data_IF_501623718355
#
_entry.id   IF_501623718355
#
_cell.length_a   1.000
_cell.length_b   1.000
_cell.length_c   1.000
_cell.angle_alpha   90.00
_cell.angle_beta   90.00
_cell.angle_gamma   90.00
#
_symmetry.space_group_name_H-M   'P 1'
#
loop_
_entity.id
_entity.type
_entity.pdbx_description
1 polymer ?
#
# COMPACT_ATOMS: atom_id res chain seq x y z
N UNK A 1 -18.39 8.05 21.50
CA UNK A 1 -18.12 8.96 19.96
C UNK A 1 -19.52 8.35 19.30
N UNK A 2 -19.45 9.62 18.32
CA UNK A 2 -20.53 8.90 17.37
C UNK A 2 -20.14 8.34 16.51
N UNK A 3 -21.06 7.18 16.28
CA UNK A 3 -21.04 6.30 14.92
C UNK A 3 -21.42 6.03 13.70
N UNK A 4 -21.37 7.55 13.58
CA UNK A 4 -21.60 7.76 11.75
C UNK A 4 -21.07 9.29 11.88
N UNK A 5 -20.28 9.62 11.20
CA UNK A 5 -19.46 11.07 10.82
C UNK A 5 -19.58 11.17 9.32
N UNK A 6 -19.81 12.49 9.10
CA UNK A 6 -20.29 12.90 7.80
C UNK A 6 -19.36 13.96 7.62
N UNK A 7 -18.70 13.43 6.43
CA UNK A 7 -17.07 14.61 6.06
C UNK A 7 -17.34 14.40 4.38
N UNK A 8 -16.30 14.91 3.64
CA UNK A 8 -16.58 15.05 2.17
C UNK A 8 -15.04 14.13 1.94
N UNK A 9 -14.67 13.40 1.47
CA UNK A 9 -13.63 13.07 0.95
C UNK A 9 -12.53 13.67 0.98
N UNK A 10 -11.87 14.51 0.95
CA UNK A 10 -11.12 15.76 0.99
C UNK A 10 -11.01 15.87 2.45
N UNK A 11 -11.85 15.64 2.96
CA UNK A 11 -11.86 15.67 5.14
C UNK A 11 -12.03 14.78 5.70
N UNK A 12 -11.81 13.68 4.63
CA UNK A 12 -11.30 12.24 5.86
C UNK A 12 -9.85 12.06 5.91
N UNK A 13 -9.26 12.88 4.83
CA UNK A 13 -7.40 12.69 5.32
C UNK A 13 -7.39 13.19 6.31
N UNK A 14 -8.04 14.24 6.89
CA UNK A 14 -7.44 14.72 8.44
C UNK A 14 -8.93 14.80 9.59
N UNK A 15 -9.73 13.79 8.94
CA UNK A 15 -10.56 12.87 10.24
C UNK A 15 -9.53 11.73 10.64
N UNK A 16 -9.07 10.71 9.96
CA UNK A 16 -8.16 10.31 10.11
C UNK A 16 -6.98 10.57 10.97
N UNK A 17 -6.18 11.46 11.28
CA UNK A 17 -5.69 11.69 11.97
C UNK A 17 -6.09 12.36 13.61
N UNK A 18 -7.61 12.66 13.93
CA UNK A 18 -8.28 13.08 14.91
C UNK A 18 -8.91 11.65 15.58
N UNK A 19 -9.14 10.60 14.78
CA UNK A 19 -9.20 9.17 14.78
C UNK A 19 -8.53 8.08 14.84
N UNK A 20 -7.15 8.83 15.10
CA UNK A 20 -6.17 8.08 15.48
C UNK A 20 -5.24 8.50 16.70
N UNK A 21 -5.37 9.70 17.30
CA UNK A 21 -5.57 10.57 18.58
C UNK A 21 -6.26 9.82 19.22
N UNK A 22 -7.00 9.36 19.14
CA UNK A 22 -8.24 9.07 20.30
C UNK A 22 -8.70 7.10 19.86
N UNK A 23 -7.84 6.33 19.24
CA UNK A 23 -7.95 5.10 19.13
C UNK A 23 -6.46 4.62 19.26
N UNK A 24 -5.66 5.39 18.71
CA UNK A 24 -4.28 4.44 19.00
C UNK A 24 -4.02 3.77 17.28
N UNK A 25 -4.70 2.80 16.74
CA UNK A 25 -4.78 2.03 15.49
C UNK A 25 -5.87 2.30 14.81
N UNK A 26 -5.80 2.34 13.77
CA UNK A 26 -6.92 2.17 12.82
C UNK A 26 -7.11 1.47 11.90
N UNK A 27 -8.05 0.52 11.69
CA UNK A 27 -8.34 -0.45 10.04
C UNK A 27 -9.58 0.27 9.37
N UNK A 28 -9.19 0.88 8.03
CA UNK A 28 -9.92 1.99 7.07
C UNK A 28 -10.21 0.86 5.92
N UNK A 29 -11.59 0.65 6.16
CA UNK A 29 -12.18 -0.24 5.03
C UNK A 29 -12.61 1.21 3.95
N UNK A 30 -12.04 1.13 2.98
CA UNK A 30 -12.41 2.49 1.62
C UNK A 30 -13.13 1.18 0.58
N UNK A 31 -14.05 2.17 0.39
CA UNK A 31 -15.16 1.94 -0.34
C UNK A 31 -14.45 1.05 -2.05
N UNK A 32 -13.62 0.96 -2.55
CA UNK A 32 -13.08 0.29 -3.45
C UNK A 32 -11.10 1.07 -4.10
N UNK A 33 -10.80 0.36 -4.26
CA UNK A 33 -9.62 0.03 -4.63
C UNK A 33 -8.74 1.66 -4.94
N UNK A 34 -9.30 2.32 -5.72
CA UNK A 34 -9.05 3.79 -6.31
C UNK A 34 -9.16 4.49 -5.16
N UNK A 35 -10.06 4.37 -4.49
CA UNK A 35 -10.39 5.08 -2.90
C UNK A 35 -9.19 5.28 -1.76
N UNK A 36 -9.14 3.88 -1.78
CA UNK A 36 -7.82 2.91 -1.11
C UNK A 36 -7.08 3.40 -1.36
N UNK A 37 -6.06 3.70 -2.45
CA UNK A 37 -5.20 4.22 -2.86
C UNK A 37 -4.46 5.33 -3.43
N UNK A 38 -5.93 5.97 -3.06
CA UNK A 38 -6.36 7.64 -2.54
C UNK A 38 -6.16 8.12 -1.67
N UNK A 39 -6.81 7.13 -0.67
CA UNK A 39 -6.45 7.64 0.50
C UNK A 39 -5.00 6.86 1.14
N UNK A 40 -4.27 6.34 0.89
CA UNK A 40 -3.28 5.90 1.33
C UNK A 40 -1.95 6.91 0.82
N UNK A 41 -2.31 7.49 -0.61
CA UNK A 41 -1.34 8.52 -0.87
C UNK A 41 -1.33 9.93 0.10
N UNK A 42 -2.63 10.45 -0.05
CA UNK A 42 -2.69 11.24 0.91
C UNK A 42 -2.32 11.00 2.24
N UNK A 43 -2.42 10.21 3.26
CA UNK A 43 -2.25 10.10 4.56
C UNK A 43 -0.67 9.99 4.26
N UNK A 44 0.34 10.01 3.57
CA UNK A 44 1.44 9.12 3.64
C UNK A 44 2.54 11.51 3.54
N UNK A 45 1.31 12.40 3.94
CA UNK A 45 1.59 13.59 4.12
C UNK A 45 1.86 13.41 5.51
N UNK A 46 1.01 13.01 6.44
CA UNK A 46 1.71 12.81 7.88
C UNK A 46 3.08 12.03 8.42
N UNK A 47 3.12 12.07 9.67
CA UNK A 47 4.33 10.99 10.87
C UNK A 47 3.40 9.87 10.90
N UNK A 48 2.32 9.64 11.11
CA UNK A 48 2.08 8.28 11.20
C UNK A 48 2.61 7.41 10.23
N UNK A 49 2.37 5.77 10.18
CA UNK A 49 2.52 4.98 8.89
C UNK A 49 0.88 4.45 8.68
N UNK A 50 0.56 4.90 7.72
CA UNK A 50 -0.63 4.00 7.01
C UNK A 50 0.43 3.12 5.74
N UNK A 51 -0.62 1.37 5.44
CA UNK A 51 -0.48 0.90 4.63
C UNK A 51 -1.66 0.82 3.91
N UNK A 52 -1.39 -0.16 2.92
CA UNK A 52 -2.44 -0.27 1.75
C UNK A 52 -2.48 -1.61 1.65
N UNK A 53 -3.74 -3.00 2.25
CA UNK A 53 -3.47 -4.19 1.41
C UNK A 53 -4.84 -4.60 1.21
N UNK A 54 -4.37 -4.48 -0.55
CA UNK A 54 -5.29 -4.62 -1.68
C UNK A 54 -4.68 -5.62 -2.58
N UNK A 55 -4.74 -7.41 -1.92
CA UNK A 55 -4.24 -8.14 -3.05
C UNK A 55 -5.39 -8.25 -4.62
N UNK A 56 -4.31 -8.64 -5.43
CA UNK A 56 -4.70 -9.07 -6.94
C UNK A 56 -5.61 -10.08 -6.66
N UNK A 57 -6.82 -10.71 -6.19
CA UNK A 57 -7.76 -11.93 -6.47
C UNK A 57 -7.56 -12.43 -7.66
N UNK A 58 -7.52 -11.84 -8.67
CA UNK A 58 -7.39 -12.59 -9.99
C UNK A 58 -6.29 -13.06 -10.48
N UNK A 59 -5.37 -12.59 -9.97
CA UNK A 59 -3.84 -13.18 -10.10
C UNK A 59 -3.81 -14.58 -9.00
N UNK A 60 -4.11 -14.18 -7.59
CA UNK A 60 -4.43 -15.26 -6.85
C UNK A 60 -4.67 -16.62 -7.32
N UNK A 61 -5.88 -16.20 -7.96
CA UNK A 61 -7.31 -17.11 -8.20
C UNK A 61 -6.39 -17.98 -9.45
N UNK A 62 -5.52 -17.60 -10.30
CA UNK A 62 -4.66 -18.30 -11.37
C UNK A 62 -2.92 -18.40 -10.28
N UNK A 63 -3.17 -19.10 -9.48
CA UNK A 63 -2.02 -19.36 -8.88
C UNK A 63 -0.97 -18.85 -8.84
N UNK A 64 -1.26 -17.30 -9.21
CA UNK A 64 0.06 -16.65 -9.55
C UNK A 64 0.27 -16.14 -7.19
N UNK A 65 1.58 -15.72 -7.53
CA UNK A 65 1.59 -15.02 -5.86
C UNK A 65 2.10 -13.57 -6.25
N UNK A 66 0.94 -12.71 -5.41
CA UNK A 66 0.93 -11.49 -4.90
C UNK A 66 2.28 -10.57 -3.83
N UNK A 67 3.34 -10.26 -4.60
CA UNK A 67 4.59 -9.40 -3.97
C UNK A 67 3.96 -8.66 -3.07
N UNK A 68 3.38 -7.57 -3.62
CA UNK A 68 2.96 -6.63 -2.89
C UNK A 68 2.09 -6.67 -1.74
N UNK A 69 0.93 -7.76 -1.42
CA UNK A 69 0.28 -8.16 -0.75
C UNK A 69 1.10 -8.58 0.49
N UNK A 70 1.56 -9.69 0.18
CA UNK A 70 2.57 -10.23 0.80
C UNK A 70 4.28 -9.27 1.67
N UNK A 71 4.57 -8.54 0.91
CA UNK A 71 5.27 -7.54 1.22
C UNK A 71 4.16 -6.48 2.86
N UNK A 72 3.16 -5.90 2.17
CA UNK A 72 2.66 -5.85 2.68
C UNK A 72 2.20 -6.28 4.33
N UNK A 73 1.74 -7.06 4.60
CA UNK A 73 1.87 -8.10 5.72
C UNK A 73 2.46 -8.20 6.70
N UNK A 74 3.98 -8.72 5.62
CA UNK A 74 5.08 -8.64 6.33
C UNK A 74 5.51 -7.03 7.39
N UNK A 75 4.99 -5.99 6.65
CA UNK A 75 5.23 -4.71 6.98
C UNK A 75 4.56 -4.32 8.28
N UNK A 76 3.16 -4.83 8.09
CA UNK A 76 2.24 -4.97 9.82
C UNK A 76 2.24 -5.71 10.62
N UNK A 77 2.85 -7.12 10.12
CA UNK A 77 3.64 -8.01 11.37
C UNK A 77 4.72 -7.21 11.98
N UNK A 78 5.53 -7.04 10.99
CA UNK A 78 6.51 -6.10 12.17
C UNK A 78 5.80 -5.01 13.20
N UNK A 79 5.11 -4.09 13.21
CA UNK A 79 4.30 -3.57 14.09
C UNK A 79 4.71 -1.62 13.75
N UNK A 80 4.62 -1.98 12.67
CA UNK A 80 5.62 -0.50 12.61
C UNK A 80 4.24 0.68 11.89
N UNK A 81 2.94 -0.18 12.03
CA UNK A 81 2.19 0.80 11.08
C UNK A 81 0.74 1.13 12.38
N UNK A 82 0.16 2.13 11.63
CA UNK A 82 -1.03 2.68 12.83
C UNK A 82 -2.12 2.85 12.28
N UNK A 83 -2.25 2.57 10.64
CA UNK A 83 -3.68 2.78 9.93
C UNK A 83 -2.88 1.56 8.76
N UNK A 84 -4.23 0.58 9.17
CA UNK A 84 -3.98 -0.68 8.06
C UNK A 84 -5.95 0.43 6.98
N UNK A 85 -5.35 0.06 5.34
CA UNK A 85 -6.20 0.35 4.77
C UNK A 85 -6.57 -0.79 3.90
N UNK A 86 -8.04 -1.23 3.99
CA UNK A 86 -8.19 -2.12 3.09
C UNK A 86 -9.28 -1.76 2.26
N UNK A 87 -9.71 -2.75 1.17
CA UNK A 87 -11.30 -2.93 0.59
C UNK A 87 -12.02 -3.87 0.91
N UNK A 88 -13.49 -3.74 0.69
CA UNK A 88 -14.52 -5.07 1.47
C UNK A 88 -13.90 -5.89 1.15
N UNK A 89 -13.54 -6.65 0.03
CA UNK A 89 -13.33 -7.65 -0.40
C UNK A 89 -11.71 -8.26 0.62
N UNK A 90 -10.62 -7.42 0.43
CA UNK A 90 -9.71 -7.31 1.24
C UNK A 90 -9.70 -7.29 2.63
N UNK A 91 -10.38 -6.57 3.34
CA UNK A 91 -10.55 -6.84 4.81
C UNK A 91 -11.40 -7.89 5.32
N UNK A 92 -12.05 -8.67 4.54
CA UNK A 92 -12.40 -9.99 4.54
C UNK A 92 -11.76 -11.06 4.42
N UNK A 93 -10.85 -11.27 4.27
CA UNK A 93 -9.58 -12.01 3.89
C UNK A 93 -8.92 -12.76 4.56
N UNK A 94 -9.48 -14.11 5.11
CA UNK A 94 -8.56 -14.94 5.93
C UNK A 94 -7.25 -15.18 5.54
N UNK A 95 -6.16 -15.29 6.64
CA UNK A 95 -5.41 -15.16 6.71
C UNK A 95 -4.80 -16.43 7.03
N UNK A 96 -3.65 -17.03 6.86
CA UNK A 96 -3.00 -18.50 8.11
C UNK A 96 -3.10 -17.87 9.83
N UNK A 97 -3.24 -18.63 10.26
CA UNK A 97 -3.35 -19.47 11.88
C UNK A 97 -1.88 -18.65 12.17
N UNK A 98 -1.69 -17.06 12.38
CA UNK A 98 -0.22 -16.50 12.95
C UNK A 98 -0.43 -16.13 14.45
N UNK A 99 0.18 -16.60 15.14
CA UNK A 99 0.71 -16.42 16.41
C UNK A 99 1.18 -14.72 16.41
N UNK A 100 0.81 -13.84 16.36
CA UNK A 100 0.93 -12.51 16.03
C UNK A 100 2.34 -12.15 16.64
N UNK A 101 3.30 -12.05 15.18
CA UNK A 101 4.77 -11.60 15.54
C UNK A 101 6.16 -12.86 15.08
N UNK A 102 5.36 -13.76 14.57
CA UNK A 102 6.40 -14.84 14.22
C UNK A 102 7.22 -14.31 13.00
N UNK A 103 8.21 -14.08 13.37
CA UNK A 103 9.15 -13.61 12.44
C UNK A 103 10.82 -14.06 12.59
N UNK A 104 11.40 -14.30 12.06
CA UNK A 104 12.91 -14.62 12.52
C UNK A 104 14.21 -13.71 12.06
N UNK A 105 14.43 -13.52 13.03
CA UNK A 105 15.97 -12.40 12.86
C UNK A 105 16.52 -13.08 13.08
N UNK A 106 17.18 -13.06 12.04
CA UNK A 106 19.06 -13.51 12.73
C UNK A 106 20.11 -12.25 12.28
N UNK A 107 20.90 -12.52 13.21
CA UNK A 107 21.97 -11.55 13.32
C UNK A 107 23.42 -12.22 13.19
N UNK A 108 23.94 -11.42 12.79
CA UNK A 108 25.41 -11.70 12.51
C UNK A 108 26.10 -12.46 13.78
N UNK A 109 27.26 -13.01 13.81
CA UNK A 109 28.36 -13.28 15.08
C UNK A 109 27.05 -14.01 15.68
N UNK A 110 26.29 -14.79 15.11
CA UNK A 110 25.42 -15.59 16.39
C UNK A 110 25.38 -16.31 15.70
N UNK A 111 25.26 -17.86 16.74
CA UNK A 111 24.88 -19.03 16.30
C UNK A 111 23.52 -20.03 15.95
N UNK A 112 23.61 -20.25 14.71
CA UNK A 112 22.39 -21.05 14.60
C UNK A 112 23.09 -22.57 14.17
N UNK A 113 21.63 -23.29 14.17
CA UNK A 113 22.06 -24.62 13.21
C UNK A 113 20.84 -24.27 12.05
N UNK A 114 21.96 -24.64 10.69
CA UNK A 114 21.70 -24.72 9.53
C UNK A 114 19.75 -25.08 9.30
N UNK A 115 19.72 -26.33 9.67
CA UNK A 115 18.43 -27.25 10.05
C UNK A 115 17.61 -26.45 10.41
N UNK A 116 17.66 -25.91 11.69
CA UNK A 116 16.69 -25.09 12.16
C UNK A 116 16.10 -24.10 11.92
N UNK A 117 16.55 -23.46 11.26
CA UNK A 117 16.69 -22.26 10.15
C UNK A 117 15.66 -22.79 8.59
N UNK A 118 16.08 -24.34 8.55
CA UNK A 118 15.20 -24.40 6.90
C UNK A 118 14.30 -24.84 7.33
N UNK A 119 14.31 -25.58 8.74
CA UNK A 119 12.98 -26.19 9.16
C UNK A 119 11.89 -25.36 9.55
N UNK A 120 12.55 -24.14 10.01
CA UNK A 120 11.24 -23.07 10.40
C UNK A 120 10.78 -22.49 9.56
N UNK A 121 11.49 -22.22 8.19
CA UNK A 121 10.98 -21.36 6.83
C UNK A 121 10.33 -22.09 5.97
N UNK A 122 10.83 -24.13 5.88
CA UNK A 122 10.01 -24.30 5.20
C UNK A 122 8.58 -25.05 5.98
N UNK A 123 8.67 -24.72 7.18
CA UNK A 123 7.37 -24.65 8.14
C UNK A 123 6.20 -24.07 8.04
N UNK A 124 7.39 -22.40 7.52
CA UNK A 124 5.83 -21.60 6.91
C UNK A 124 5.37 -21.54 5.54
N UNK A 125 6.16 -22.24 4.46
CA UNK A 125 5.54 -22.80 3.32
C UNK A 125 6.92 -22.11 2.32
N UNK A 126 8.14 -21.96 2.90
CA UNK A 126 8.92 -21.40 1.93
C UNK A 126 9.48 -22.65 1.13
N UNK A 127 9.35 -22.30 -0.27
CA UNK A 127 9.65 -23.48 -1.28
C UNK A 127 11.48 -23.58 -1.54
N UNK A 128 12.05 -24.46 -1.48
CA UNK A 128 13.37 -25.32 -1.49
C UNK A 128 13.64 -25.22 -3.05
N UNK A 129 14.76 -24.68 -3.85
CA UNK A 129 14.79 -24.42 -4.83
C UNK A 129 16.53 -24.29 -5.46
N UNK A 130 16.70 -24.61 -6.73
CA UNK A 130 18.05 -24.88 -6.63
C UNK A 130 18.74 -23.19 -7.01
N UNK A 131 18.28 -22.41 -7.41
CA UNK A 131 18.49 -20.88 -7.69
C UNK A 131 17.22 -20.36 -7.32
N UNK A 132 17.24 -19.01 -5.78
CA UNK A 132 16.42 -18.45 -5.37
C UNK A 132 16.03 -17.58 -6.93
N UNK A 133 14.88 -17.45 -7.36
CA UNK A 133 14.14 -16.44 -8.10
C UNK A 133 13.21 -15.58 -7.45
N UNK A 134 11.96 -16.19 -7.03
CA UNK A 134 11.09 -15.51 -6.07
C UNK A 134 10.98 -15.40 -4.91
N UNK A 135 9.78 -14.43 -4.37
CA UNK A 135 9.92 -14.16 -3.20
C UNK A 135 8.92 -15.81 -2.16
N UNK A 136 9.63 -16.11 -1.14
CA UNK A 136 9.44 -17.65 -0.53
C UNK A 136 9.96 -18.53 -1.23
N UNK A 137 11.04 -18.37 -2.44
CA UNK A 137 12.03 -19.34 -2.66
C UNK A 137 12.91 -19.38 -1.13
N UNK A 138 13.73 -20.40 -0.74
CA UNK A 138 15.43 -20.80 -0.41
C UNK A 138 16.20 -22.05 -0.94
N UNK A 139 17.17 -21.28 -1.11
CA UNK A 139 18.02 -22.30 -0.87
C UNK A 139 19.47 -22.69 -0.43
N UNK A 140 20.10 -24.18 -0.05
CA UNK A 140 20.80 -24.29 0.51
C UNK A 140 22.25 -24.66 -0.25
N UNK A 141 23.49 -24.06 -0.17
CA UNK A 141 24.74 -24.43 -1.45
C UNK A 141 25.45 -24.74 -0.29
N UNK A 142 26.51 -25.46 0.59
CA UNK A 142 26.88 -25.76 1.42
C UNK A 142 26.50 -25.22 2.71
N UNK A 143 27.71 -24.12 3.52
CA UNK A 143 27.23 -23.20 4.22
C UNK A 143 26.21 -21.96 4.09
N UNK A 144 26.27 -22.05 3.18
CA UNK A 144 25.60 -20.37 2.33
C UNK A 144 23.60 -21.00 2.29
N UNK A 145 22.80 -20.01 3.07
CA UNK A 145 21.28 -20.15 2.74
C UNK A 145 21.45 -19.12 2.08
N UNK A 146 20.72 -19.17 0.83
CA UNK A 146 19.73 -18.20 -0.19
C UNK A 146 18.40 -17.59 0.25
N UNK A 147 17.63 -16.62 0.40
CA UNK A 147 16.49 -16.64 0.59
C UNK A 147 15.88 -15.40 0.13
N UNK A 148 14.59 -15.75 -1.04
CA UNK A 148 13.96 -15.16 -1.84
C UNK A 148 13.28 -13.65 -0.06
N UNK A 149 13.38 -12.46 -0.68
CA UNK A 149 12.41 -11.48 0.47
C UNK A 149 11.37 -10.98 -0.18
N UNK A 150 10.35 -10.09 -0.04
CA UNK A 150 9.20 -10.01 -0.21
C UNK A 150 9.61 -8.32 -0.62
N UNK A 151 10.83 -8.32 -1.15
CA UNK A 151 11.36 -6.50 -1.73
C UNK A 151 11.63 -6.88 -3.20
N UNK A 152 11.01 -6.00 -3.95
CA UNK A 152 11.33 -6.10 -5.43
C UNK A 152 12.92 -6.48 -5.95
N UNK A 153 12.65 -8.31 -6.18
CA UNK A 153 14.09 -8.48 -6.88
C UNK A 153 15.55 -8.38 -5.43
N UNK A 154 15.34 -9.20 -4.65
CA UNK A 154 15.97 -8.94 -3.32
C UNK A 154 16.06 -9.79 -2.86
N UNK A 155 17.14 -10.62 -2.02
CA UNK A 155 16.99 -11.51 -1.13
C UNK A 155 17.99 -11.32 -0.04
N UNK A 156 17.92 -12.21 0.78
CA UNK A 156 19.02 -12.75 2.17
C UNK A 156 20.24 -13.74 2.04
N UNK A 157 21.51 -13.51 1.81
CA UNK A 157 22.29 -14.32 1.71
C UNK A 157 23.12 -14.83 3.03
N UNK A 158 23.05 -15.78 3.74
CA UNK A 158 23.49 -16.29 5.02
C UNK A 158 24.35 -16.99 4.72
N UNK A 159 25.63 -16.52 5.14
CA UNK A 159 27.04 -17.04 4.70
C UNK A 159 27.95 -17.82 6.29
N UNK A 160 27.87 -18.75 6.89
CA UNK A 160 28.00 -19.53 8.17
C UNK A 160 29.61 -20.06 7.99
N UNK A 161 29.81 -20.04 9.04
CA UNK A 161 31.31 -20.74 9.06
C UNK A 161 30.76 -22.48 10.58
N UNK A 162 31.11 -23.22 10.24
CA UNK A 162 30.13 -24.48 11.49
C UNK A 162 28.62 -23.79 11.62
N UNK A 163 28.73 -23.24 12.67
CA UNK A 163 27.45 -22.74 13.32
C UNK A 163 27.24 -21.42 13.37
N UNK A 164 27.88 -20.21 13.27
CA UNK A 164 28.55 -18.72 13.21
C UNK A 164 27.69 -18.83 12.68
N UNK A 165 26.82 -17.88 12.45
CA UNK A 165 26.75 -16.85 11.13
C UNK A 165 27.37 -15.93 10.84
N UNK A 166 28.56 -15.77 10.43
CA UNK A 166 29.54 -14.85 9.91
C UNK A 166 29.01 -13.86 9.03
N UNK A 167 28.46 -13.73 8.15
CA UNK A 167 28.20 -12.92 7.34
C UNK A 167 26.65 -12.58 6.55
N UNK A 168 26.09 -11.30 6.47
CA UNK A 168 24.90 -11.51 6.08
C UNK A 168 24.67 -10.61 5.19
N UNK A 169 24.37 -10.55 3.57
CA UNK A 169 24.08 -10.04 1.97
C UNK A 169 22.73 -9.90 1.94
N UNK A 170 22.52 -8.86 1.68
CA UNK A 170 21.52 -8.57 0.23
C UNK A 170 21.59 -8.62 -0.67
N UNK A 171 21.58 -9.38 -1.67
CA UNK A 171 21.83 -9.88 -2.75
C UNK A 171 20.53 -9.42 -3.86
N UNK A 172 20.87 -9.73 -4.81
CA UNK A 172 19.34 -9.57 -5.98
C UNK A 172 19.74 -11.20 -6.39
N UNK A 173 18.22 -11.17 -6.34
CA UNK A 173 17.67 -12.48 -7.71
C UNK A 173 17.63 -12.46 -8.86
N UNK A 174 17.88 -11.42 -9.58
CA UNK A 174 18.20 -11.31 -10.96
C UNK A 174 19.62 -11.57 -11.35
N UNK A 175 20.43 -10.95 -10.55
CA UNK A 175 21.94 -11.40 -11.00
C UNK A 175 22.64 -12.39 -10.00
N UNK A 176 22.14 -12.85 -8.96
CA UNK A 176 22.83 -13.51 -7.69
C UNK A 176 23.82 -13.26 -7.03
N UNK A 177 24.31 -11.86 -7.50
CA UNK A 177 25.47 -10.84 -6.57
C UNK A 177 25.16 -10.00 -5.30
N UNK A 178 25.58 -10.44 -4.53
CA UNK A 178 25.38 -9.28 -2.87
C UNK A 178 25.43 -7.66 -3.76
N UNK A 179 24.76 -7.24 -2.45
CA UNK A 179 24.24 -5.78 -2.76
C UNK A 179 25.37 -4.96 -2.03
N UNK A 180 24.81 -5.69 -0.54
CA UNK A 180 24.98 -4.30 0.76
C UNK A 180 24.86 -5.65 1.85
N UNK A 181 26.23 -5.64 3.19
CA UNK A 181 26.49 -6.15 3.68
C UNK A 181 25.38 -5.33 4.93
N UNK A 182 24.63 -6.72 5.96
CA UNK A 182 23.80 -6.04 7.25
C UNK A 182 24.10 -6.77 8.59
N UNK A 183 23.89 -6.65 9.26
CA UNK A 183 24.35 -6.61 10.48
C UNK A 183 23.18 -7.77 10.78
N UNK A 184 21.85 -7.65 10.47
CA UNK A 184 20.48 -8.39 10.92
C UNK A 184 19.88 -8.66 9.70
N UNK A 185 19.24 -9.48 9.36
CA UNK A 185 17.91 -9.74 8.58
C UNK A 185 16.78 -10.69 9.34
N UNK A 186 15.62 -9.95 8.82
CA UNK A 186 14.34 -10.74 9.27
C UNK A 186 14.09 -11.38 7.94
N UNK A 187 13.40 -12.95 7.95
CA UNK A 187 12.26 -13.38 8.03
C UNK A 187 11.48 -13.58 7.96
N UNK A 188 10.33 -13.03 7.02
CA UNK A 188 8.87 -12.94 7.83
C UNK A 188 8.04 -14.38 6.77
N UNK A 189 6.78 -14.52 7.61
CA UNK A 189 6.05 -15.88 6.93
C UNK A 189 5.31 -15.00 6.37
N UNK A 190 5.09 -16.40 5.26
CA UNK A 190 4.61 -15.89 4.01
C UNK A 190 2.82 -16.24 4.80
N UNK A 191 1.97 -14.43 3.88
CA UNK A 191 0.40 -14.63 3.86
C UNK A 191 -0.21 -16.01 3.22
N UNK A 192 1.06 -16.26 2.20
CA UNK A 192 -0.22 -16.84 1.09
C UNK A 192 0.90 -18.67 0.96
N UNK A 193 0.74 -19.13 2.71
CA UNK A 193 2.12 -19.96 2.78
C UNK A 193 1.35 -21.62 2.18
N UNK A 194 1.79 -22.59 1.97
CA UNK A 194 1.91 -23.98 1.47
C UNK A 194 1.40 -25.08 2.24
N UNK A 195 1.31 -24.77 3.65
CA UNK A 195 1.33 -25.59 4.97
C UNK A 195 0.02 -25.74 5.27
N UNK A 196 -0.65 -26.85 5.39
CA UNK A 196 -1.83 -27.10 5.68
C UNK A 196 -1.74 -27.06 7.45
N UNK A 197 -2.89 -26.95 7.74
CA UNK A 197 -3.49 -27.08 8.90
C UNK A 197 -3.39 -28.62 9.64
N UNK A 198 -3.63 -28.13 10.51
CA UNK A 198 -3.69 -30.17 11.26
C UNK A 198 -4.67 -30.30 11.03
N UNK A 199 -5.94 -29.46 11.46
CA UNK A 199 -7.34 -29.96 10.84
C UNK A 199 -7.96 -29.92 10.09
N UNK A 200 -6.77 -29.87 8.70
CA UNK A 200 -7.30 -29.74 7.00
C UNK A 200 -8.42 -30.29 6.21
N UNK A 201 -8.09 -31.95 6.94
CA UNK A 201 -9.01 -32.95 6.75
C UNK A 201 -10.72 -32.70 7.12
N UNK A 202 -10.51 -32.17 8.51
CA UNK A 202 -11.88 -31.91 9.20
C UNK A 202 -12.57 -30.86 8.79
N UNK A 203 -11.74 -29.50 8.01
CA UNK A 203 -12.09 -28.17 7.29
C UNK A 203 -12.84 -28.85 6.20
N UNK A 204 -12.34 -29.94 5.05
CA UNK A 204 -12.45 -30.16 3.79
C UNK A 204 -14.12 -31.34 4.17
N UNK A 205 -14.17 -32.04 4.94
CA UNK A 205 -15.52 -32.42 5.23
C UNK A 205 -16.69 -31.40 5.42
N UNK A 206 -16.27 -30.92 6.49
CA UNK A 206 -17.22 -30.17 6.12
C UNK A 206 -17.50 -28.59 5.75
N UNK A 207 -16.89 -27.97 5.34
CA UNK A 207 -16.49 -26.95 3.96
C UNK A 207 -17.52 -27.45 3.37
N UNK A 208 -16.87 -28.48 2.59
CA UNK A 208 -17.56 -28.91 1.83
C UNK A 208 -18.12 -30.07 1.38
N UNK A 209 -19.14 -30.18 2.24
CA UNK A 209 -20.89 -31.33 2.57
C UNK A 209 -21.48 -31.43 1.46
N UNK A 210 -20.84 -30.19 0.39
CA UNK A 210 -22.00 -30.66 -1.17
C UNK A 210 -21.19 -31.21 -2.20
N UNK A 211 -19.91 -31.71 -2.04
CA UNK A 211 -18.85 -32.60 -2.32
C UNK A 211 -19.79 -34.08 -2.53
N UNK A 212 -19.40 -34.68 -3.56
CA UNK A 212 -19.56 -36.15 -3.17
C UNK A 212 -18.50 -36.98 -3.04
N UNK A 213 -18.71 -38.21 -2.17
CA UNK A 213 -17.63 -39.13 -2.13
C UNK A 213 -16.53 -39.21 -2.93
N UNK A 214 -16.76 -39.37 -4.55
CA UNK A 214 -15.59 -39.33 -5.39
C UNK A 214 -15.17 -37.56 -4.91
N UNK A 215 -15.20 -36.88 -5.07
CA UNK A 215 -14.89 -35.77 -5.78
C UNK A 215 -13.79 -35.24 -4.02
N UNK A 216 -14.57 -35.91 -2.66
CA UNK A 216 -13.23 -35.14 -1.26
C UNK A 216 -12.60 -36.41 -1.89
N UNK A 217 -12.59 -37.66 -1.78
CA UNK A 217 -11.69 -38.59 -1.81
C UNK A 217 -10.27 -37.57 -3.43
N UNK A 218 -11.02 -37.62 -4.28
CA UNK A 218 -9.92 -36.45 -5.71
C UNK A 218 -9.13 -35.42 -5.10
N UNK A 219 -9.84 -34.53 -3.92
CA UNK A 219 -9.16 -33.59 -3.60
C UNK A 219 -8.32 -34.07 -2.23
N UNK A 220 -8.33 -35.15 -1.43
CA UNK A 220 -7.40 -35.66 -0.62
C UNK A 220 -6.54 -36.34 -1.47
N UNK A 221 -6.52 -36.76 -2.56
CA UNK A 221 -5.14 -37.64 -3.19
C UNK A 221 -4.16 -36.07 -3.77
N UNK A 222 -5.10 -35.23 -4.50
CA UNK A 222 -4.15 -33.73 -4.42
C UNK A 222 -3.55 -33.53 -3.88
N UNK A 223 -4.24 -33.42 -2.56
CA UNK A 223 -3.38 -32.75 -1.39
C UNK A 223 -2.58 -33.53 -1.12
N UNK A 224 -2.40 -34.62 -1.03
CA UNK A 224 -1.15 -35.48 -1.03
C UNK A 224 -0.30 -35.49 -1.75
N UNK A 225 -0.79 -35.57 -2.79
CA UNK A 225 0.41 -35.71 -4.02
C UNK A 225 0.94 -34.04 -4.27
N UNK A 226 0.43 -33.10 -3.85
CA UNK A 226 1.25 -31.94 -3.64
C UNK A 226 1.25 -31.39 -5.16
N UNK A 227 0.27 -31.44 -6.12
CA UNK A 227 -0.34 -31.21 -7.19
C UNK A 227 -1.82 -30.55 -7.50
N UNK A 228 -1.37 -28.92 -6.31
CA UNK A 228 -2.42 -27.45 -6.48
C UNK A 228 -1.71 -26.72 -6.82
N UNK A 229 -3.05 -25.68 -7.01
CA UNK A 229 -2.69 -24.44 -6.43
C UNK A 229 -2.81 -23.79 -5.48
N UNK A 230 -2.39 -23.14 -4.38
CA UNK A 230 -2.84 -23.09 -3.30
C UNK A 230 -3.88 -22.16 -3.08
N UNK A 231 -4.42 -21.69 -4.45
CA UNK A 231 -5.45 -20.82 -3.76
C UNK A 231 -6.45 -21.61 -3.84
N UNK A 232 -6.50 -22.45 -4.84
CA UNK A 232 -7.71 -23.62 -5.20
C UNK A 232 -8.48 -24.44 -3.85
N UNK A 233 -7.21 -24.53 -3.01
CA UNK A 233 -7.69 -25.24 -1.80
C UNK A 233 -7.52 -24.12 -0.77
N UNK A 234 -7.07 -22.88 -0.58
CA UNK A 234 -6.96 -22.09 0.30
C UNK A 234 -7.40 -22.14 1.59
N UNK A 235 -9.07 -22.32 1.94
CA UNK A 235 -9.64 -22.98 3.09
C UNK A 235 -8.73 -23.55 3.85
N UNK A 236 -7.91 -24.77 3.56
CA UNK A 236 -6.84 -26.07 4.12
C UNK A 236 -6.10 -25.37 4.56
N UNK A 237 -5.35 -24.05 4.44
CA UNK A 237 -4.21 -23.11 4.50
C UNK A 237 -4.38 -22.12 5.39
N UNK A 238 -5.66 -21.47 5.49
CA UNK A 238 -5.71 -20.10 6.12
C UNK A 238 -6.54 -20.21 7.84
N UNK A 239 -6.41 -19.52 8.20
CA UNK A 239 -7.30 -19.38 9.52
C UNK A 239 -8.41 -18.66 9.39
N UNK A 240 -8.84 -19.07 11.36
CA UNK A 240 -10.20 -17.90 10.74
C UNK A 240 -10.27 -16.95 10.99
N UNK A 241 -9.14 -15.65 11.19
CA UNK A 241 -9.23 -14.55 11.39
C UNK A 241 -8.91 -14.00 10.35
N UNK A 242 -8.87 -12.81 10.22
CA UNK A 242 -8.83 -11.64 8.88
C UNK A 242 -7.42 -11.05 8.90
N UNK A 243 -7.33 -10.05 8.01
CA UNK A 243 -6.05 -9.56 8.09
C UNK A 243 -6.24 -8.39 9.41
N UNK A 244 -7.61 -8.22 9.11
CA UNK A 244 -8.43 -6.63 9.52
C UNK A 244 -7.72 -7.08 11.65
N UNK A 245 -8.07 -8.81 11.96
CA UNK A 245 -8.16 -9.19 13.24
C UNK A 245 -7.09 -9.54 13.35
N UNK A 246 -5.98 -9.76 12.72
CA UNK A 246 -4.43 -9.65 13.27
C UNK A 246 -3.99 -8.34 13.75
N UNK A 247 -4.27 -7.27 12.80
CA UNK A 247 -3.51 -6.08 12.45
C UNK A 247 -3.89 -5.41 14.29
N UNK A 248 -5.40 -5.36 14.82
CA UNK A 248 -5.82 -5.02 15.90
C UNK A 248 -6.14 -3.79 15.63
N UNK A 249 -7.09 -2.97 15.70
CA UNK A 249 -7.86 -1.37 15.48
C UNK A 249 -9.09 -1.26 15.64
N UNK A 250 -9.35 -0.16 15.88
CA UNK A 250 -10.54 0.63 15.41
C UNK A 250 -11.01 0.33 14.32
N UNK A 251 -12.39 -0.01 13.99
CA UNK A 251 -12.85 -0.19 12.08
C UNK A 251 -13.66 0.54 11.77
N UNK A 252 -12.90 1.74 10.56
CA UNK A 252 -13.91 2.60 10.46
C UNK A 252 -14.16 2.10 8.83
N UNK A 253 -15.57 2.30 8.49
CA UNK A 253 -15.53 1.60 7.34
C UNK A 253 -16.15 3.25 6.48
N UNK A 254 -15.35 3.59 5.14
CA UNK A 254 -15.82 4.28 4.45
C UNK A 254 -16.75 4.40 3.39
N UNK A 255 -17.94 4.83 3.54
CA UNK A 255 -19.13 5.29 2.02
C UNK A 255 -19.27 3.56 2.14
N UNK A 256 -20.24 3.43 3.37
CA UNK A 256 -20.90 1.56 2.63
C UNK A 256 -21.36 1.43 1.92
N UNK A 257 -22.42 2.28 1.27
CA UNK A 257 -23.09 2.05 0.44
C UNK A 257 -22.06 1.64 -1.00
N UNK A 258 -21.62 2.68 -1.61
CA UNK A 258 -20.45 2.65 -2.45
C UNK A 258 -19.49 1.03 -1.81
N UNK A 259 -19.17 0.83 -0.96
CA UNK A 259 -18.33 -0.04 -0.58
C UNK A 259 -19.02 -1.58 -1.00
N UNK A 260 -20.39 -1.58 -0.44
CA UNK A 260 -21.05 -2.50 -1.05
C UNK A 260 -21.47 -3.46 -1.99
N UNK A 261 -21.45 -2.04 -3.16
CA UNK A 261 -21.80 -2.15 -4.79
C UNK A 261 -20.15 -2.70 -5.20
N UNK A 262 -19.59 -2.16 -4.57
CA UNK A 262 -17.96 -2.67 -4.82
C UNK A 262 -17.87 -4.26 -4.69
N UNK A 263 -18.53 -4.48 -3.20
CA UNK A 263 -17.81 -6.05 -3.19
C UNK A 263 -18.90 -6.90 -4.03
N UNK A 264 -20.02 -6.66 -4.13
CA UNK A 264 -20.62 -7.46 -5.15
C UNK A 264 -20.19 -7.76 -6.24
N UNK A 265 -19.85 -6.40 -7.38
CA UNK A 265 -19.17 -6.39 -8.35
C UNK A 265 -17.91 -7.42 -8.30
N UNK A 266 -16.93 -7.19 -7.47
CA UNK A 266 -15.56 -8.01 -6.99
C UNK A 266 -16.21 -9.87 -6.93
N UNK A 267 -17.11 -9.99 -6.08
CA UNK A 267 -17.66 -11.17 -5.92
C UNK A 267 -17.85 -11.89 -7.44
N UNK A 268 -18.87 -11.00 -8.25
CA UNK A 268 -19.13 -11.69 -9.69
C UNK A 268 -18.40 -11.80 -10.36
N UNK A 269 -17.01 -11.17 -10.66
CA UNK A 269 -15.66 -11.54 -11.13
C UNK A 269 -15.02 -12.95 -11.07
N UNK A 270 -14.99 -12.93 -9.53
CA UNK A 270 -14.20 -13.91 -8.47
C UNK A 270 -14.88 -15.64 -9.05
N UNK A 271 -16.40 -15.24 -9.27
CA UNK A 271 -16.77 -16.01 -9.27
C UNK A 271 -16.66 -16.50 -10.48
N UNK A 272 -17.00 -15.95 -11.60
CA UNK A 272 -16.84 -15.63 -13.15
C UNK A 272 -15.46 -16.74 -13.30
N UNK A 273 -14.55 -16.22 -12.82
CA UNK A 273 -13.12 -16.60 -13.06
C UNK A 273 -13.12 -18.25 -12.53
N UNK A 274 -13.91 -18.18 -11.14
CA UNK A 274 -13.62 -19.73 -10.60
C UNK A 274 -14.58 -20.57 -11.28
N UNK A 275 -15.55 -20.40 -11.72
CA UNK A 275 -16.80 -21.13 -12.95
C UNK A 275 -15.98 -21.32 -14.14
N UNK A 276 -15.22 -20.52 -14.73
CA UNK A 276 -14.63 -20.68 -15.91
C UNK A 276 -13.63 -22.00 -15.62
N UNK A 277 -12.34 -22.13 -14.34
CA UNK A 277 -11.35 -22.74 -14.55
C UNK A 277 -12.01 -24.30 -14.26
N UNK A 278 -13.16 -24.62 -13.49
CA UNK A 278 -14.01 -25.30 -13.16
C UNK A 278 -14.05 -26.18 -14.39
N UNK A 279 -14.55 -25.22 -15.44
CA UNK A 279 -15.13 -25.91 -16.90
C UNK A 279 -13.92 -26.04 -17.44
N UNK A 280 -12.79 -25.68 -17.32
CA UNK A 280 -11.01 -25.76 -17.77
C UNK A 280 -10.43 -27.12 -17.32
N UNK A 281 -11.64 -28.05 -16.42
CA UNK A 281 -11.22 -28.83 -16.04
C UNK A 281 -10.45 -28.97 -14.38
N UNK A 282 -10.30 -27.74 -13.78
CA UNK A 282 -9.51 -27.54 -12.37
C UNK A 282 -10.70 -27.77 -11.40
N UNK A 283 -10.36 -28.58 -10.53
CA UNK A 283 -11.00 -28.92 -9.15
C UNK A 283 -10.67 -28.13 -8.06
N UNK A 284 -11.93 -27.47 -7.75
CA UNK A 284 -12.23 -26.43 -7.00
C UNK A 284 -12.90 -26.50 -5.85
N UNK A 285 -12.63 -27.32 -4.87
CA UNK A 285 -13.72 -27.79 -4.16
C UNK A 285 -14.37 -27.36 -2.98
N UNK A 286 -13.83 -25.67 -3.12
CA UNK A 286 -14.44 -24.63 -2.01
C UNK A 286 -15.09 -23.70 -3.14
N UNK A 287 -16.41 -22.74 -2.48
CA UNK A 287 -17.19 -21.52 -3.20
C UNK A 287 -15.89 -20.38 -2.83
N UNK A 288 -16.22 -19.42 -3.44
CA UNK A 288 -15.34 -18.25 -3.62
C UNK A 288 -15.21 -17.44 -2.00
N UNK A 289 -16.36 -17.57 -1.48
CA UNK A 289 -16.90 -17.30 -0.13
C UNK A 289 -15.56 -17.75 1.00
N UNK A 290 -15.53 -19.31 1.05
CA UNK A 290 -14.97 -20.31 2.03
C UNK A 290 -13.51 -19.50 2.25
N UNK A 291 -12.85 -18.91 1.54
CA UNK A 291 -11.57 -17.98 1.72
C UNK A 291 -12.19 -16.55 2.63
N UNK A 292 -13.34 -16.19 2.52
CA UNK A 292 -13.60 -14.94 3.01
C UNK A 292 -14.04 -15.16 4.13
N UNK A 293 -14.43 -13.91 5.04
CA UNK A 293 -14.89 -14.00 6.40
C UNK A 293 -16.46 -13.09 6.48
N UNK A 294 -17.14 -13.41 7.09
CA UNK A 294 -18.62 -12.28 7.05
C UNK A 294 -17.77 -10.60 7.66
N UNK A 295 -19.27 -10.31 6.99
CA UNK A 295 -18.65 -8.65 7.22
C UNK A 295 -18.83 -7.79 8.56
N UNK A 296 -17.99 -7.56 9.01
CA UNK A 296 -17.93 -6.74 10.03
C UNK A 296 -18.42 -5.76 10.15
N UNK A 297 -19.27 -5.09 11.53
CA UNK A 297 -19.46 -4.55 11.64
C UNK A 297 -18.97 -3.11 12.17
N UNK A 298 -18.81 -1.77 11.64
CA UNK A 298 -18.30 -0.82 11.75
C UNK A 298 -17.85 -0.33 13.10
N UNK A 299 -17.07 0.36 13.98
CA UNK A 299 -17.50 1.19 15.33
C UNK A 299 -17.80 2.23 14.63
N UNK A 300 -17.18 2.70 13.34
CA UNK A 300 -17.09 4.17 13.05
C UNK A 300 -17.86 3.95 11.69
N UNK A 301 -18.53 4.58 11.02
CA UNK A 301 -19.46 4.72 9.34
C UNK A 301 -18.91 6.14 9.13
N UNK A 302 -18.43 6.66 8.28
CA UNK A 302 -17.85 8.03 7.48
C UNK A 302 -18.73 7.81 6.27
N UNK A 303 -19.07 9.18 5.68
CA UNK A 303 -20.11 9.03 4.62
C UNK A 303 -20.14 10.22 3.75
N UNK A 304 -20.01 10.70 2.91
CA UNK A 304 -20.33 12.05 2.49
C UNK A 304 -21.61 12.66 2.83
N UNK A 305 -22.85 11.71 3.17
CA UNK A 305 -24.27 11.76 3.29
C UNK A 305 -24.63 10.32 3.90
N UNK A 306 -25.82 10.95 4.96
CA UNK A 306 -26.33 9.72 5.72
C UNK A 306 -28.01 10.35 5.58
N UNK A 307 -28.72 9.38 5.45
CA UNK A 307 -30.07 9.28 4.73
C UNK A 307 -30.82 8.99 6.09
N UNK A 308 -30.25 8.23 7.03
CA UNK A 308 -31.31 7.39 8.54
C UNK A 308 -30.22 7.49 9.66
N UNK A 309 -29.75 7.88 9.91
CA UNK A 309 -28.53 8.43 11.33
C UNK A 309 -29.21 8.85 12.26
N UNK A 310 -29.38 8.51 13.49
CA UNK A 310 -29.97 8.72 14.29
C UNK A 310 -28.97 10.27 15.04
N UNK A 311 -27.82 10.08 15.28
CA UNK A 311 -26.84 11.28 15.69
C UNK A 311 -25.43 10.97 14.38
N UNK A 312 -25.73 12.27 14.10
CA UNK A 312 -24.28 12.68 12.84
C UNK A 312 -23.91 13.37 13.45
N UNK A 313 -22.69 13.30 13.51
CA UNK A 313 -21.17 14.24 13.73
C UNK A 313 -21.29 14.63 12.12
N UNK A 314 -20.82 16.05 12.40
CA UNK A 314 -20.58 16.71 10.52
C UNK A 314 -19.02 16.83 10.74
N UNK A 315 -18.03 16.33 9.81
CA UNK A 315 -16.68 16.86 9.90
C UNK A 315 -16.39 17.81 8.96
N UNK A 316 -17.14 19.11 9.09
CA UNK A 316 -17.76 19.81 7.76
C UNK A 316 -15.98 20.75 7.36
N UNK A 317 -15.87 20.29 5.83
CA UNK A 317 -15.03 21.03 4.98
C UNK A 317 -15.61 21.79 4.04
N UNK A 318 -15.16 23.11 3.74
CA UNK A 318 -15.29 24.58 3.26
C UNK A 318 -14.32 24.95 2.00
N UNK A 319 -14.56 24.55 0.29
CA UNK A 319 -13.67 25.65 -0.11
C UNK A 319 -13.67 27.14 -0.56
N UNK A 320 -13.12 27.70 0.39
CA UNK A 320 -13.33 29.04 0.35
C UNK A 320 -12.42 29.62 -1.12
N UNK A 321 -13.53 30.58 -1.79
CA UNK A 321 -13.01 31.23 -3.31
C UNK A 321 -12.07 32.63 -2.58
N UNK A 322 -11.16 32.39 -3.67
CA UNK A 322 -10.02 33.65 -3.38
C UNK A 322 -10.28 34.66 -4.43
N UNK A 323 -10.24 35.66 -4.13
CA UNK A 323 -10.53 36.74 -4.84
C UNK A 323 -8.87 36.71 -6.22
N UNK A 324 -8.70 37.10 -6.80
CA UNK A 324 -7.78 36.71 -8.14
C UNK A 324 -6.58 37.97 -7.63
N UNK A 325 -6.92 39.04 -7.03
CA UNK A 325 -6.00 39.85 -6.38
C UNK A 325 -4.82 38.91 -5.14
N UNK A 326 -5.53 38.13 -4.13
CA UNK A 326 -4.85 37.49 -3.63
C UNK A 326 -3.77 35.91 -4.16
N UNK A 327 -4.64 36.37 -6.10
CA UNK A 327 -3.64 35.16 -6.03
C UNK A 327 -2.39 35.39 -7.14
N UNK A 328 -2.76 36.48 -7.54
CA UNK A 328 -1.61 37.71 -7.98
C UNK A 328 -0.51 38.14 -7.11
N UNK A 329 -1.01 38.40 -5.81
CA UNK A 329 0.03 38.70 -4.86
C UNK A 329 -0.13 37.82 -3.64
N UNK A 330 0.89 37.08 -3.09
CA UNK A 330 0.89 35.80 -1.84
C UNK A 330 0.90 36.85 -0.72
N UNK A 331 1.87 37.74 -0.77
CA UNK A 331 1.45 39.09 0.45
C UNK A 331 0.03 39.48 0.89
N UNK A 332 -0.65 39.35 0.45
CA UNK A 332 -2.05 39.82 0.70
C UNK A 332 -2.72 38.26 1.34
N UNK A 333 -2.80 37.26 1.02
CA UNK A 333 -2.65 36.02 1.62
C UNK A 333 -2.17 36.43 2.86
N UNK A 334 -1.30 36.52 3.09
CA UNK A 334 -0.67 36.01 4.42
C UNK A 334 -1.20 37.36 5.45
N UNK A 335 -1.39 38.50 4.72
CA UNK A 335 -1.54 39.53 5.94
C UNK A 335 -3.30 39.48 6.31
N UNK A 336 -3.85 38.71 5.25
CA UNK A 336 -5.00 38.25 5.53
C UNK A 336 -5.07 36.97 6.71
N UNK A 337 -4.59 36.84 6.52
CA UNK A 337 -4.25 35.10 7.54
C UNK A 337 -4.34 35.61 9.15
N UNK A 338 -5.10 35.19 10.06
CA UNK A 338 -5.27 34.87 10.87
C UNK A 338 -5.05 33.79 11.76
N UNK A 339 -3.77 34.03 13.01
CA UNK A 339 -2.88 32.67 13.27
C UNK A 339 -3.96 32.33 14.29
N UNK A 340 -4.35 33.25 15.45
CA UNK A 340 -5.48 33.01 17.01
C UNK A 340 -6.57 32.25 15.86
N UNK A 341 -7.14 32.85 14.87
CA UNK A 341 -8.54 32.01 14.26
C UNK A 341 -8.36 30.44 13.80
N UNK A 342 -7.22 30.50 13.55
CA UNK A 342 -6.75 29.13 12.68
C UNK A 342 -5.45 28.74 12.18
N UNK A 343 -5.01 27.35 12.39
CA UNK A 343 -3.88 26.45 11.70
C UNK A 343 -3.39 27.01 10.27
N UNK A 344 -2.17 26.81 9.78
CA UNK A 344 -2.04 26.78 8.37
C UNK A 344 -1.35 25.73 7.91
N UNK A 345 -1.56 25.29 6.67
CA UNK A 345 -1.08 23.90 6.36
C UNK A 345 -0.86 24.54 4.77
N UNK A 346 0.51 24.99 4.48
CA UNK A 346 0.78 25.23 3.30
C UNK A 346 1.59 24.11 2.59
N UNK A 347 1.29 24.29 1.27
CA UNK A 347 2.28 22.66 0.61
C UNK A 347 2.16 23.50 -0.75
N UNK A 348 3.61 23.47 -1.10
CA UNK A 348 4.79 24.22 -1.86
C UNK A 348 5.53 23.00 -3.12
N UNK A 349 6.20 23.34 -4.48
CA UNK A 349 7.09 23.22 -5.08
C UNK A 349 8.04 22.96 -4.45
N UNK A 350 9.35 21.93 -3.87
CA UNK A 350 10.52 22.61 -3.58
C UNK A 350 11.52 23.47 -4.45
N UNK A 351 11.44 23.96 -5.09
CA UNK A 351 11.96 25.40 -5.46
C UNK A 351 10.91 26.49 -5.37
N UNK A 352 9.88 26.84 -4.92
CA UNK A 352 9.01 27.68 -4.40
C UNK A 352 8.90 27.67 -3.08
N UNK A 353 9.39 26.79 -1.98
CA UNK A 353 9.27 26.83 -0.75
C UNK A 353 9.95 28.01 0.33
N UNK A 354 11.20 28.80 -0.37
CA UNK A 354 11.85 29.28 0.05
C UNK A 354 11.05 30.99 0.03
N UNK A 355 10.67 30.80 -1.54
CA UNK A 355 9.87 32.63 -1.34
C UNK A 355 8.72 32.26 -0.50
N UNK A 356 7.99 31.42 -0.32
CA UNK A 356 6.62 31.33 0.66
C UNK A 356 7.18 31.74 2.04
N UNK A 357 7.91 31.13 2.59
CA UNK A 357 8.07 31.29 3.90
C UNK A 357 9.06 32.59 3.94
N UNK A 358 9.83 33.26 3.13
CA UNK A 358 10.25 34.38 3.39
C UNK A 358 9.22 35.72 3.10
N UNK A 359 8.41 35.48 2.45
CA UNK A 359 6.57 36.26 2.47
C UNK A 359 5.89 36.05 3.41
N UNK A 360 5.73 34.95 3.88
CA UNK A 360 5.24 35.21 4.97
C UNK A 360 5.37 35.26 6.20
N UNK A 361 7.16 35.48 6.72
CA UNK A 361 7.46 36.07 7.44
C UNK A 361 7.54 37.65 7.48
N UNK A 362 7.53 38.12 5.97
CA UNK A 362 7.47 39.93 6.47
C UNK A 362 5.96 39.80 6.72
N UNK A 363 5.17 39.28 6.95
CA UNK A 363 4.11 39.45 7.14
C UNK A 363 3.45 38.99 8.58
N UNK A 364 4.74 38.67 9.17
CA UNK A 364 4.80 37.77 10.85
C UNK A 364 4.19 36.45 10.93
N UNK A 365 4.06 36.07 9.37
CA UNK A 365 3.69 34.40 9.45
C UNK A 365 4.94 33.81 9.16
N UNK A 366 5.23 32.65 10.73
CA UNK A 366 6.45 31.98 10.92
C UNK A 366 6.09 30.74 10.10
N UNK A 367 6.49 30.21 9.08
CA UNK A 367 6.10 28.57 8.82
C UNK A 367 6.92 27.38 8.77
N UNK A 368 6.71 27.14 9.62
CA UNK A 368 7.34 25.83 10.05
C UNK A 368 7.76 24.48 9.37
N UNK A 369 8.91 24.07 8.73
CA UNK A 369 9.01 23.19 7.26
C UNK A 369 8.98 21.96 7.73
N UNK A 370 8.56 21.51 7.44
CA UNK A 370 8.49 19.54 7.45
C UNK A 370 8.59 18.93 6.33
N UNK A 371 8.72 17.84 6.95
CA UNK A 371 9.06 16.57 5.89
C UNK A 371 7.29 16.03 5.49
N UNK A 372 7.01 15.64 7.17
CA UNK A 372 5.77 15.21 7.24
C UNK A 372 5.11 15.52 8.19
N UNK A 373 3.71 15.83 8.27
CA UNK A 373 2.53 16.80 9.42
C UNK A 373 2.85 15.76 10.64
N UNK A 374 2.54 16.69 11.71
CA UNK A 374 2.33 15.71 13.06
C UNK A 374 1.19 15.39 13.02
N UNK A 375 0.77 14.14 13.69
CA UNK A 375 -0.70 13.19 14.02
C UNK A 375 -1.44 14.59 14.29
N UNK A 376 -1.21 15.11 15.14
CA UNK A 376 -1.57 16.54 16.06
C UNK A 376 -1.19 18.32 15.70
N UNK A 377 -2.12 19.07 14.66
CA UNK A 377 -1.84 19.76 14.14
C UNK A 377 -2.17 21.17 15.87
N UNK A 378 -0.98 21.86 16.10
CA UNK A 378 -1.17 22.72 17.26
C UNK A 378 -1.80 23.84 16.67
N UNK A 379 -3.08 24.07 17.35
CA UNK A 379 -3.61 25.61 17.41
C UNK A 379 -2.88 26.65 16.93
N UNK A 380 -3.10 27.33 16.17
CA UNK A 380 -2.20 28.86 15.48
C UNK A 380 -0.74 28.69 15.21
N UNK A 381 -0.32 27.30 15.00
CA UNK A 381 1.12 26.81 13.91
C UNK A 381 0.73 26.38 12.95
N UNK A 382 1.89 27.22 11.55
CA UNK A 382 1.23 27.77 10.48
C UNK A 382 2.94 26.43 10.01
N UNK A 383 2.76 25.79 9.17
CA UNK A 383 2.91 24.50 8.44
C UNK A 383 3.51 24.38 6.89
N UNK A 384 4.55 24.43 6.33
CA UNK A 384 4.57 24.55 5.12
C UNK A 384 5.83 23.16 4.86
N UNK A 385 5.21 21.98 3.36
CA UNK A 385 5.67 20.83 3.03
C UNK A 385 5.30 20.80 1.98
N UNK A 386 6.89 19.95 1.71
CA UNK A 386 7.30 19.91 0.15
C UNK A 386 6.24 18.45 -0.87
N UNK A 387 5.21 18.43 -0.98
CA UNK A 387 4.14 17.41 -0.67
C UNK A 387 3.20 18.10 -2.08
N UNK A 388 2.27 17.18 -3.29
CA UNK A 388 1.84 17.84 -3.80
C UNK A 388 0.26 17.89 -2.92
N UNK A 389 -0.38 18.36 -2.94
CA UNK A 389 -1.86 18.63 -2.21
C UNK A 389 -3.00 17.30 -3.27
N UNK A 390 -4.09 17.08 -2.14
CA UNK A 390 -4.73 15.48 -2.90
C UNK A 390 -6.15 16.63 -3.06
N UNK A 391 -6.26 17.85 -2.85
CA UNK A 391 -7.28 18.56 -2.92
C UNK A 391 -7.57 19.78 -3.98
N UNK A 392 -8.46 20.30 -4.47
CA UNK A 392 -8.59 21.25 -5.32
C UNK A 392 -7.71 22.56 -5.02
N UNK A 393 -6.75 23.00 -6.12
CA UNK A 393 -6.03 23.55 -5.62
C UNK A 393 -6.35 24.77 -6.27
N UNK A 394 -7.36 25.09 -6.68
CA UNK A 394 -7.92 26.32 -6.83
C UNK A 394 -8.84 27.17 -5.67
N UNK A 395 -8.71 26.87 -4.57
CA UNK A 395 -9.24 27.03 -3.26
C UNK A 395 -8.72 26.78 -2.15
N UNK A 396 -9.10 27.45 -1.29
CA UNK A 396 -8.10 27.30 0.40
C UNK A 396 -9.52 26.39 0.96
N UNK A 397 -8.73 24.99 1.30
CA UNK A 397 -9.16 23.80 1.50
C UNK A 397 -9.49 24.44 3.76
N UNK A 398 -10.81 24.54 3.91
CA UNK A 398 -11.05 24.58 5.27
C UNK A 398 -11.89 24.01 5.88
N UNK A 399 -10.80 23.11 7.24
CA UNK A 399 -11.46 22.31 7.79
C UNK A 399 -12.02 22.94 9.74
N UNK A 400 -13.08 23.03 9.41
CA UNK A 400 -13.57 23.54 10.32
C UNK A 400 -13.43 22.93 11.89
N UNK A 401 -13.97 21.56 12.26
CA UNK A 401 -13.86 21.08 13.43
C UNK A 401 -12.24 21.68 14.48
N UNK A 402 -11.46 21.23 13.04
CA UNK A 402 -10.09 21.49 13.88
C UNK A 402 -9.11 23.08 13.55
N UNK A 403 -10.34 23.86 13.15
CA UNK A 403 -9.95 24.91 12.64
C UNK A 403 -8.26 25.18 11.74
N UNK A 404 -8.05 24.30 10.47
CA UNK A 404 -6.77 24.48 9.85
C UNK A 404 -7.26 24.28 7.97
N UNK A 405 -6.66 25.63 8.53
CA UNK A 405 -6.79 26.11 6.54
C UNK A 405 -5.32 25.07 5.85
N UNK A 406 -5.76 24.76 4.61
CA UNK A 406 -5.00 24.18 3.55
C UNK A 406 -4.86 24.85 2.85
N UNK A 407 -3.56 25.35 1.75
CA UNK A 407 -3.20 26.47 1.05
C UNK A 407 -2.20 24.94 0.00
N UNK A 408 -2.38 25.21 -1.53
CA UNK A 408 -1.60 25.17 -2.41
C UNK A 408 -0.53 25.94 -2.79
N UNK A 409 0.50 25.91 -3.06
CA UNK A 409 1.14 27.48 -3.84
C UNK A 409 1.10 27.13 -5.36
N UNK A 410 -0.05 26.22 -5.87
CA UNK A 410 -0.06 26.41 -7.36
C UNK A 410 -1.18 27.00 -7.17
N UNK A 411 -2.20 27.65 -6.18
CA UNK A 411 -3.30 28.81 -6.04
C UNK A 411 -2.67 30.15 -7.21
N UNK A 412 -1.71 30.11 -6.41
CA UNK A 412 -0.50 31.34 -6.80
C UNK A 412 0.01 31.75 -7.99
N UNK A 413 -0.31 32.14 -8.92
CA UNK A 413 -0.01 32.85 -10.28
C UNK A 413 1.72 32.58 -10.41
N UNK A 414 2.36 32.19 -11.33
CA UNK A 414 3.68 31.69 -11.99
C UNK A 414 4.50 33.28 -11.10
N UNK A 415 5.20 32.75 -9.97
CA UNK A 415 6.38 33.68 -9.08
C UNK A 415 7.99 33.29 -9.36
N UNK A 416 8.82 34.08 -9.92
CA UNK A 416 9.89 33.83 -9.94
C UNK A 416 10.65 33.26 -8.96
N UNK A 417 10.63 31.72 -9.17
CA UNK A 417 11.65 30.93 -8.50
C UNK A 417 12.89 31.87 -7.95
N UNK A 418 13.24 32.00 -6.97
CA UNK A 418 14.39 32.13 -6.07
C UNK A 418 15.25 31.70 -6.53
N UNK A 419 16.45 31.85 -7.31
CA UNK A 419 17.70 31.17 -7.53
C UNK A 419 18.20 30.85 -6.27
N UNK A 420 18.47 29.70 -5.80
CA UNK A 420 19.31 29.30 -4.92
C UNK A 420 20.71 29.65 -5.09
N UNK A 421 21.41 30.24 -5.12
CA UNK A 421 22.86 30.91 -5.40
C UNK A 421 23.75 29.72 -3.85
N UNK A 422 23.93 28.95 -4.12
CA UNK A 422 24.40 28.25 -2.88
C UNK A 422 25.84 27.43 -3.48
N UNK A 423 26.76 28.51 -3.04
CA UNK A 423 28.51 28.74 -3.62
C UNK A 423 28.57 27.22 -3.37
N UNK A 424 28.90 25.87 -4.15
CA UNK A 424 29.02 24.66 -4.41
C UNK A 424 30.66 25.02 -4.28
N UNK A 425 31.24 24.51 -3.85
CA UNK A 425 32.62 24.39 -3.35
C UNK A 425 33.02 23.03 -4.10
N UNK A 426 33.60 23.00 -5.70
CA UNK A 426 34.27 21.94 -5.97
C UNK A 426 33.16 20.50 -6.38
N UNK A 427 33.02 20.58 -8.01
CA UNK A 427 32.42 19.90 -8.69
C UNK A 427 32.52 18.60 -8.32
N UNK A 428 31.58 17.93 -8.99
CA UNK A 428 31.07 16.85 -9.54
C UNK A 428 29.45 17.11 -9.98
N UNK A 429 29.23 17.21 -11.01
CA UNK A 429 28.07 17.42 -11.69
C UNK A 429 27.43 15.92 -11.91
N UNK A 430 26.13 15.90 -11.38
CA UNK A 430 25.32 14.94 -12.19
C UNK A 430 24.43 15.00 -13.28
N UNK A 431 24.61 14.99 -14.61
CA UNK A 431 23.87 14.99 -15.48
C UNK A 431 22.09 14.77 -14.84
N UNK A 432 21.47 16.39 -15.35
CA UNK A 432 19.88 16.49 -15.09
C UNK A 432 19.09 15.53 -16.20
N UNK A 433 18.22 14.34 -15.69
CA UNK A 433 17.72 13.70 -16.31
C UNK A 433 16.03 14.70 -16.61
N UNK A 434 16.41 15.19 -17.80
CA UNK A 434 14.90 16.09 -18.43
C UNK A 434 13.32 15.79 -17.92
N UNK A 435 12.70 16.45 -17.87
CA UNK A 435 11.32 16.26 -18.09
C UNK A 435 10.84 15.80 -19.31
N UNK A 436 10.31 14.64 -19.55
CA UNK A 436 10.37 13.84 -20.82
C UNK A 436 8.83 14.67 -21.04
N UNK A 437 8.78 15.47 -22.42
CA UNK A 437 7.89 15.79 -23.40
C UNK A 437 7.57 14.77 -24.63
N UNK A 438 6.03 14.38 -24.40
CA UNK A 438 5.80 13.81 -25.94
C UNK A 438 6.10 14.28 -27.11
N UNK A 439 6.43 15.31 -27.60
CA UNK A 439 7.08 16.31 -27.94
C UNK A 439 8.29 16.49 -28.83
N UNK A 440 9.25 15.85 -27.79
CA UNK A 440 10.82 15.14 -28.19
C UNK A 440 10.91 14.27 -28.66
N UNK A 441 10.29 13.36 -28.64
CA UNK A 441 10.36 12.12 -29.04
C UNK A 441 10.00 11.85 -30.84
N UNK A 442 11.38 11.33 -31.09
CA UNK A 442 11.26 11.17 -32.59
C UNK A 442 11.59 9.40 -33.00
N UNK A 443 10.55 9.73 -34.50
CA UNK A 443 10.57 8.43 -34.69
C UNK A 443 11.94 7.45 -34.75
N UNK A 444 12.01 6.21 -34.59
CA UNK A 444 13.43 5.85 -34.18
C UNK A 444 13.46 6.07 -32.89
N UNK A 445 13.29 6.31 -31.78
CA UNK A 445 13.47 5.87 -30.49
C UNK A 445 13.03 5.16 -29.92
N UNK A 446 14.16 4.65 -28.65
CA UNK A 446 13.40 3.56 -27.90
C UNK A 446 12.34 4.19 -26.80
N UNK A 447 11.33 3.49 -26.42
CA UNK A 447 10.33 3.61 -25.22
C UNK A 447 10.13 2.73 -24.75
N UNK A 448 10.59 2.97 -23.26
CA UNK A 448 9.92 1.97 -22.14
C UNK A 448 8.19 2.34 -21.80
N UNK A 449 7.93 1.11 -22.44
CA UNK A 449 6.43 0.76 -21.88
C UNK A 449 6.07 -0.06 -21.05
N UNK A 450 5.45 0.37 -20.03
CA UNK A 450 4.85 0.09 -18.58
C UNK A 450 4.69 -1.48 -18.49
N UNK A 451 3.77 -1.97 -19.36
CA UNK A 451 3.33 -3.52 -19.68
C UNK A 451 4.16 -4.31 -20.37
N UNK A 452 4.76 -3.85 -21.19
CA UNK A 452 5.29 -4.46 -22.67
C UNK A 452 7.02 -4.66 -22.83
N UNK A 453 7.57 -3.45 -21.99
CA UNK A 453 9.20 -3.50 -21.96
C UNK A 453 9.50 -2.52 -22.54
N UNK A 454 10.34 -2.23 -23.73
CA UNK A 454 11.42 -1.36 -24.71
C UNK A 454 11.10 -1.93 -26.07
N UNK A 455 10.33 -0.77 -26.47
CA UNK A 455 9.15 -0.85 -27.53
C UNK A 455 10.06 0.19 -28.55
N UNK A 456 9.97 0.50 -30.04
CA UNK A 456 10.35 1.24 -30.90
C UNK A 456 9.46 2.34 -31.05
N UNK A 457 9.64 3.47 -30.98
CA UNK A 457 8.89 4.67 -31.06
C UNK A 457 8.48 4.67 -32.78
N UNK A 458 7.07 4.84 -33.38
CA UNK A 458 7.02 5.08 -35.11
C UNK A 458 5.78 5.98 -35.20
N UNK A 459 5.64 7.34 -34.29
CA UNK A 459 4.72 7.90 -34.31
C UNK A 459 3.62 8.44 -33.40
N UNK A 460 2.62 9.52 -33.80
CA UNK A 460 1.44 9.03 -33.55
C UNK A 460 0.53 8.99 -34.08
N UNK A 461 -0.38 7.96 -34.37
CA UNK A 461 -1.90 7.82 -35.15
C UNK A 461 -2.93 7.92 -34.47
N UNK A 462 -3.70 8.61 -35.28
CA UNK A 462 -5.53 8.64 -34.89
C UNK A 462 -6.64 7.21 -34.98
N UNK A 463 -6.26 6.56 -33.77
CA UNK A 463 -7.53 5.68 -34.18
C UNK A 463 -8.78 6.52 -33.07
N UNK A 464 -10.09 5.78 -33.69
CA UNK A 464 -11.48 6.72 -33.27
C UNK A 464 -11.41 7.67 -32.87
N UNK A 465 -10.70 8.94 -33.60
CA UNK A 465 -10.49 10.18 -33.50
C UNK A 465 -9.77 10.65 -31.86
N UNK A 466 -8.94 9.25 -31.50
CA UNK A 466 -7.66 9.55 -30.33
C UNK A 466 -6.81 9.95 -30.65
N UNK A 467 -5.80 10.26 -30.48
CA UNK A 467 -4.11 10.63 -30.68
C UNK A 467 -3.81 9.44 -29.90
N UNK A 468 -3.36 8.42 -30.67
CA UNK A 468 -2.39 7.52 -30.11
C UNK A 468 -0.77 7.05 -30.35
N UNK A 469 0.15 6.78 -29.27
CA UNK A 469 1.78 6.43 -29.49
C UNK A 469 1.81 5.02 -30.17
N UNK A 470 2.60 5.03 -31.27
CA UNK A 470 2.62 3.40 -31.85
C UNK A 470 4.25 3.04 -31.66
N UNK A 471 4.15 1.94 -31.18
CA UNK A 471 5.58 1.67 -30.77
C UNK A 471 5.56 -0.01 -31.33
N UNK A 472 6.67 -0.28 -31.96
CA UNK A 472 7.07 -1.50 -32.57
C UNK A 472 7.87 -2.53 -31.58
N UNK A 473 7.27 -3.60 -31.60
CA UNK A 473 8.39 -4.63 -30.31
C UNK A 473 9.10 -5.29 -31.70
N UNK A 474 9.91 -5.60 -31.64
CA UNK A 474 10.80 -6.68 -32.39
C UNK A 474 10.37 -7.95 -31.26
N UNK A 475 10.04 -8.64 -32.11
CA UNK A 475 8.94 -10.60 -31.69
C UNK A 475 10.32 -11.11 -31.49
#
# INVERSE_FOLDING_TARGET
MPKYIETHPEGFVFLVPELLKQYGKLVIEAPSTKDAAFLNSALNIFSFKSILFSPQFLLLERGGTDIDAQSTFAKMVEGSVDVLIVTPLSGKLKIPDIDSGEKMVLNRNSYYKISDIIGKIAGWGYKKVSIVREPGDFALRGDIIDIGLFSSGQGVRLEFFDEELENIHIFSTASQRNRKAVESATVPRLLFSSVLRNDWKTILEKKCRQLSMKELLETEELVQEGHFSTWDIYPLFCGDLTICDSFGGTFVRWERIKGEIFLEEQFIKFDGERNKRIREGHLLPFGAEASLSETKYPEIEVSSMFSSAEKIEKFRVNHLRIEESIMSEPALFFKKFNKEDSSLVFFSKPNETLFFVNEAEKNNVELLRLKHLPVEIKKGCSYIIEKKPWFDHSSILSILPINVLLVSSEMFHKHSSVETSVKESGNIVPEQKESFSLESLKEGEFVVHYNFGIGLYEGIKKVNSTDCLVLRYDR
#
